data_IF_173492800090
#
_entry.id   IF_173492800090
#
_cell.length_a   1.000
_cell.length_b   1.000
_cell.length_c   1.000
_cell.angle_alpha   90.00
_cell.angle_beta   90.00
_cell.angle_gamma   90.00
#
_symmetry.space_group_name_H-M   'P 1'
#
loop_
_entity.id
_entity.type
_entity.pdbx_description
1 polymer ?
#
# COMPACT_ATOMS: atom_id res chain seq x y z
N UNK A 1 -21.73 5.22 31.73
CA UNK A 1 -21.82 5.78 30.93
C UNK A 1 -23.10 4.95 30.18
N UNK A 2 -23.66 5.88 29.24
CA UNK A 2 -24.59 4.84 28.70
C UNK A 2 -23.80 4.28 26.81
N UNK A 3 -25.02 3.52 26.95
CA UNK A 3 -24.44 2.59 25.46
C UNK A 3 -24.52 3.97 24.16
N UNK A 4 -24.94 4.91 24.12
CA UNK A 4 -25.04 6.05 23.20
C UNK A 4 -23.38 7.04 23.36
N UNK A 5 -23.00 7.18 24.46
CA UNK A 5 -22.05 7.79 24.50
C UNK A 5 -20.82 6.95 24.42
N UNK A 6 -20.80 5.62 24.47
CA UNK A 6 -19.33 4.41 24.23
C UNK A 6 -19.49 4.34 22.46
N UNK A 7 -20.95 4.31 22.21
CA UNK A 7 -20.68 4.33 20.29
C UNK A 7 -20.78 5.30 20.16
N UNK A 8 -20.69 6.97 20.64
CA UNK A 8 -20.61 8.11 19.97
C UNK A 8 -18.89 7.92 20.26
N UNK A 9 -18.11 7.68 21.20
CA UNK A 9 -16.49 7.85 21.52
C UNK A 9 -15.86 6.70 20.53
N UNK A 10 -16.45 5.85 20.42
CA UNK A 10 -15.86 5.12 19.38
C UNK A 10 -15.80 5.02 18.22
N UNK A 11 -17.56 6.27 17.69
CA UNK A 11 -17.29 6.57 16.02
C UNK A 11 -16.48 7.28 15.80
N UNK A 12 -16.16 8.53 17.03
CA UNK A 12 -15.43 9.51 16.79
C UNK A 12 -14.28 9.59 17.04
N UNK A 13 -13.73 8.29 17.94
CA UNK A 13 -11.80 7.51 18.09
C UNK A 13 -11.95 7.34 16.51
N UNK A 14 -12.73 5.93 15.66
CA UNK A 14 -12.02 5.65 15.06
C UNK A 14 -12.46 6.54 13.72
N UNK A 15 -13.23 7.94 13.45
CA UNK A 15 -12.67 8.77 12.05
C UNK A 15 -11.98 9.96 12.77
N UNK A 16 -11.44 9.72 14.05
CA UNK A 16 -10.11 10.87 14.47
C UNK A 16 -10.63 11.72 14.25
N UNK A 17 -11.15 12.40 14.15
CA UNK A 17 -12.16 13.56 14.56
C UNK A 17 -11.97 14.47 15.98
N UNK A 18 -11.41 13.54 17.25
CA UNK A 18 -11.65 14.12 18.45
C UNK A 18 -10.44 15.56 18.85
N UNK A 19 -9.57 15.54 17.97
CA UNK A 19 -8.55 16.89 17.90
C UNK A 19 -9.25 17.63 17.09
N UNK A 20 -10.08 17.76 16.01
CA UNK A 20 -10.64 18.57 15.61
C UNK A 20 -11.86 19.14 16.20
N UNK A 21 -12.87 18.68 16.87
CA UNK A 21 -13.79 18.31 18.25
C UNK A 21 -12.96 19.31 19.17
N UNK A 22 -12.27 19.12 19.87
CA UNK A 22 -11.60 19.93 20.85
C UNK A 22 -10.92 21.06 20.49
N UNK A 23 -10.58 21.36 19.57
CA UNK A 23 -9.88 22.70 18.77
C UNK A 23 -10.94 23.66 18.58
N UNK A 24 -11.98 22.79 17.89
CA UNK A 24 -13.64 23.76 17.97
C UNK A 24 -14.38 24.25 19.29
N UNK A 25 -14.47 23.20 20.31
CA UNK A 25 -14.65 23.26 21.68
C UNK A 25 -14.17 24.59 21.96
N UNK A 26 -12.56 24.27 22.35
CA UNK A 26 -11.99 25.25 22.70
C UNK A 26 -11.56 26.73 22.48
N UNK A 27 -11.55 26.97 21.06
CA UNK A 27 -11.60 27.60 20.21
C UNK A 27 -9.93 27.57 20.16
N UNK A 28 -8.89 26.72 20.26
CA UNK A 28 -7.36 26.74 20.49
C UNK A 28 -6.86 26.55 18.78
N UNK A 29 -7.02 27.10 17.89
CA UNK A 29 -6.51 27.08 16.54
C UNK A 29 -4.81 27.01 16.13
N UNK A 30 -4.41 27.27 17.70
CA UNK A 30 -2.81 27.24 17.38
C UNK A 30 -2.50 26.25 17.57
N UNK A 31 -2.70 25.25 18.01
CA UNK A 31 -2.82 24.38 17.81
C UNK A 31 -2.37 23.55 16.75
N UNK A 32 -3.08 23.65 15.39
CA UNK A 32 -2.87 23.52 14.16
C UNK A 32 -1.45 23.86 13.65
N UNK A 33 -0.52 24.71 14.57
CA UNK A 33 0.65 24.95 13.90
C UNK A 33 1.57 24.02 14.66
N UNK A 34 1.04 22.97 15.36
CA UNK A 34 2.07 21.88 16.08
C UNK A 34 2.00 20.67 15.40
N UNK A 35 2.78 20.07 15.68
CA UNK A 35 3.07 18.19 15.07
C UNK A 35 1.54 17.72 15.37
N UNK A 36 1.14 17.62 16.99
CA UNK A 36 0.15 16.64 17.00
C UNK A 36 -1.28 17.36 16.53
N UNK A 37 -1.04 18.98 16.22
CA UNK A 37 -2.40 19.23 15.35
C UNK A 37 -2.90 19.40 14.44
N UNK A 38 -1.15 19.38 13.02
CA UNK A 38 -1.31 18.89 11.97
C UNK A 38 -2.13 17.49 11.96
N UNK A 39 -1.35 16.83 12.53
CA UNK A 39 -1.63 14.86 12.33
C UNK A 39 -2.90 14.53 12.88
N UNK A 40 -3.49 15.52 14.16
CA UNK A 40 -4.82 15.51 14.39
C UNK A 40 -5.82 15.68 13.49
N UNK A 41 -5.49 16.82 12.89
CA UNK A 41 -6.61 17.65 11.65
C UNK A 41 -6.83 16.71 10.22
N UNK A 42 -5.24 16.05 9.94
CA UNK A 42 -5.24 15.33 8.84
C UNK A 42 -5.53 13.57 9.07
N UNK A 43 -5.66 13.52 10.61
CA UNK A 43 -5.88 12.00 10.83
C UNK A 43 -7.41 12.00 10.61
N UNK A 44 -8.33 12.46 10.46
CA UNK A 44 -9.44 11.95 9.62
C UNK A 44 -10.29 11.85 8.49
N UNK A 45 -9.18 12.53 7.60
CA UNK A 45 -9.06 12.69 5.86
C UNK A 45 -9.43 11.25 5.57
N UNK A 46 -8.76 10.19 5.63
CA UNK A 46 -9.31 9.04 5.18
C UNK A 46 -10.07 8.44 5.66
N UNK A 47 -10.60 7.94 6.83
CA UNK A 47 -11.88 7.42 7.27
C UNK A 47 -13.04 8.18 6.98
N UNK A 48 -12.99 9.75 6.44
CA UNK A 48 -14.12 10.39 6.31
C UNK A 48 -14.64 10.00 5.10
N UNK A 49 -13.67 10.03 4.09
CA UNK A 49 -13.24 9.69 3.11
C UNK A 49 -13.85 8.78 2.96
N UNK A 50 -13.47 7.92 2.98
CA UNK A 50 -13.86 6.08 3.03
C UNK A 50 -15.91 5.91 2.98
N UNK A 51 -16.15 6.75 4.17
CA UNK A 51 -17.35 6.83 4.52
C UNK A 51 -18.26 7.95 3.42
N UNK A 52 -17.77 8.47 3.12
CA UNK A 52 -18.12 9.06 2.18
C UNK A 52 -18.35 8.33 0.56
N UNK A 53 -17.16 7.76 0.43
CA UNK A 53 -17.25 6.98 -0.36
C UNK A 53 -18.16 5.48 -0.70
N UNK A 54 -18.63 5.01 0.58
CA UNK A 54 -19.74 4.13 1.05
C UNK A 54 -20.91 4.56 0.54
N UNK A 55 -21.41 5.50 1.07
CA UNK A 55 -22.77 6.71 1.37
C UNK A 55 -23.06 6.89 0.11
N UNK A 56 -21.98 7.53 -0.64
CA UNK A 56 -21.80 7.88 -2.51
C UNK A 56 -22.71 6.73 -3.26
N UNK A 57 -21.72 5.45 -3.18
CA UNK A 57 -22.03 4.14 -3.42
C UNK A 57 -23.26 3.30 -3.41
N UNK A 58 -23.98 3.94 -2.36
CA UNK A 58 -25.32 3.43 -1.52
C UNK A 58 -26.06 4.65 -2.26
N UNK A 59 -26.24 5.70 -2.25
CA UNK A 59 -27.07 6.81 -2.62
C UNK A 59 -27.18 6.42 -4.22
N UNK A 60 -26.00 5.95 -5.07
CA UNK A 60 -26.19 5.74 -6.71
C UNK A 60 -26.66 4.60 -6.92
N UNK A 61 -26.89 3.38 -5.70
CA UNK A 61 -27.25 2.11 -6.03
C UNK A 61 -25.79 1.22 -6.57
N UNK A 62 -24.84 1.59 -6.06
CA UNK A 62 -23.46 1.07 -6.90
C UNK A 62 -22.74 -0.08 -5.76
N UNK A 63 -23.17 0.49 -4.60
CA UNK A 63 -22.69 -0.41 -3.48
C UNK A 63 -23.24 -1.89 -3.43
N UNK A 64 -22.21 -2.67 -3.57
CA UNK A 64 -21.84 -4.45 -3.43
C UNK A 64 -20.97 -4.48 -2.12
N UNK A 65 -21.35 -5.16 -1.53
CA UNK A 65 -21.29 -5.89 -0.40
C UNK A 65 -19.66 -6.51 -0.18
N UNK A 66 -19.79 -7.40 -1.62
CA UNK A 66 -18.57 -8.33 -1.36
C UNK A 66 -17.52 -6.95 -2.16
N UNK A 67 -17.16 -6.03 -2.38
CA UNK A 67 -16.37 -5.22 -2.37
C UNK A 67 -15.67 -4.67 -1.19
N UNK A 68 -16.53 -4.95 -0.25
CA UNK A 68 -15.90 -4.78 1.58
C UNK A 68 -15.96 -5.31 2.66
N UNK A 69 -16.90 -6.64 2.32
CA UNK A 69 -16.85 -7.56 3.40
C UNK A 69 -15.43 -8.14 3.51
N UNK A 70 -14.59 -8.61 2.71
CA UNK A 70 -13.37 -9.69 2.83
C UNK A 70 -12.80 -8.30 3.73
N UNK A 71 -12.37 -7.02 3.02
CA UNK A 71 -11.27 -5.60 2.98
C UNK A 71 -11.96 -5.67 4.74
N UNK A 72 -12.92 -5.44 5.36
CA UNK A 72 -13.41 -5.10 6.49
C UNK A 72 -13.07 -6.47 7.59
N UNK A 73 -13.24 -8.01 7.83
CA UNK A 73 -12.43 -8.71 7.51
C UNK A 73 -11.02 -9.04 8.46
N UNK A 74 -10.04 -8.64 6.90
CA UNK A 74 -9.01 -8.39 7.16
C UNK A 74 -8.80 -7.01 8.01
N UNK A 75 -9.07 -5.81 7.93
CA UNK A 75 -9.12 -4.78 8.69
C UNK A 75 -9.27 -4.96 10.11
N UNK A 76 -10.37 -5.96 10.48
CA UNK A 76 -10.63 -6.12 11.80
C UNK A 76 -9.27 -7.19 12.53
N UNK A 77 -8.88 -8.20 11.50
CA UNK A 77 -7.89 -9.24 11.94
C UNK A 77 -6.33 -8.36 12.17
N UNK A 78 -6.13 -7.51 11.61
CA UNK A 78 -5.22 -6.65 11.45
C UNK A 78 -4.70 -5.90 12.22
N UNK A 79 -5.92 -5.39 12.85
CA UNK A 79 -5.96 -4.92 14.41
C UNK A 79 -5.70 -5.02 15.31
N UNK A 80 -6.28 -6.66 15.08
CA UNK A 80 -5.45 -7.03 16.84
C UNK A 80 -4.01 -7.91 16.47
N UNK A 81 -3.60 -8.12 15.20
CA UNK A 81 -2.24 -8.64 15.13
C UNK A 81 -1.41 -7.71 14.51
N UNK A 82 -1.13 -6.97 13.57
CA UNK A 82 -0.56 -6.43 12.81
C UNK A 82 0.22 -5.57 13.35
N UNK A 83 -0.31 -4.55 13.75
CA UNK A 83 0.01 -3.20 14.44
C UNK A 83 1.14 -3.25 16.04
N UNK A 84 0.37 -4.54 16.62
CA UNK A 84 1.79 -4.89 17.56
C UNK A 84 3.03 -5.04 17.32
N UNK A 85 3.20 -6.14 16.31
CA UNK A 85 4.42 -6.55 15.96
C UNK A 85 4.92 -5.47 14.75
N UNK A 86 4.34 -4.41 14.08
CA UNK A 86 4.56 -3.37 13.07
C UNK A 86 5.26 -2.61 14.26
N UNK A 87 4.95 -1.87 15.27
CA UNK A 87 5.16 -1.15 16.35
C UNK A 87 6.59 -1.61 16.74
N UNK A 88 6.55 -3.13 17.61
CA UNK A 88 8.16 -3.69 17.61
C UNK A 88 8.56 -3.43 16.58
N UNK A 89 8.62 -3.95 15.69
CA UNK A 89 9.74 -4.19 14.51
C UNK A 89 10.56 -2.54 14.39
N UNK A 90 9.48 -1.24 14.16
CA UNK A 90 10.25 0.05 14.03
C UNK A 90 11.20 0.43 15.18
N UNK A 91 10.66 -0.50 16.66
CA UNK A 91 11.60 0.01 17.67
C UNK A 91 12.93 -0.75 17.89
N UNK A 92 12.55 -1.68 17.02
CA UNK A 92 13.91 -2.52 17.13
C UNK A 92 15.16 -2.27 16.05
N UNK A 93 14.33 -1.71 14.95
CA UNK A 93 15.32 -1.34 14.19
C UNK A 93 15.87 -0.34 14.26
N UNK A 94 15.33 0.87 15.09
CA UNK A 94 15.19 2.01 15.63
C UNK A 94 16.82 1.22 16.28
N UNK A 95 16.32 0.54 17.42
CA UNK A 95 17.37 0.52 18.57
C UNK A 95 18.85 -0.18 17.88
N UNK A 96 18.39 -0.91 17.10
CA UNK A 96 19.99 -1.45 16.36
C UNK A 96 20.73 -0.84 15.22
N UNK A 97 20.32 0.16 14.62
CA UNK A 97 20.59 0.98 13.60
C UNK A 97 20.70 2.00 13.65
N UNK A 98 20.27 2.90 14.45
CA UNK A 98 20.87 4.23 14.50
C UNK A 98 22.31 4.08 14.81
N UNK A 99 22.83 3.57 15.49
CA UNK A 99 24.20 3.80 16.16
C UNK A 99 25.26 3.42 15.20
N UNK A 100 24.80 3.16 13.67
CA UNK A 100 25.25 3.22 11.97
C UNK A 100 24.96 4.02 11.12
N UNK A 101 23.90 4.81 11.66
CA UNK A 101 23.21 6.15 11.05
C UNK A 101 25.07 7.22 10.44
N UNK A 102 24.83 7.33 9.20
CA UNK A 102 25.89 7.92 8.46
C UNK A 102 26.12 9.09 8.99
N UNK A 103 25.13 10.03 9.24
CA UNK A 103 24.59 11.24 10.31
C UNK A 103 23.44 11.55 10.44
N UNK A 104 23.08 12.47 11.72
CA UNK A 104 21.97 12.51 12.36
C UNK A 104 21.24 14.02 11.70
N UNK A 105 20.35 13.97 11.04
CA UNK A 105 19.58 14.57 10.80
C UNK A 105 18.36 15.70 12.06
N UNK A 106 17.90 16.27 11.57
CA UNK A 106 16.60 17.43 12.76
C UNK A 106 15.43 17.67 12.07
N UNK A 107 14.40 18.09 13.06
CA UNK A 107 12.95 18.05 12.31
C UNK A 107 12.83 19.54 11.78
N UNK A 108 13.33 19.82 10.66
CA UNK A 108 13.35 20.94 9.92
C UNK A 108 12.85 20.71 8.45
N UNK A 109 12.42 21.75 7.61
CA UNK A 109 11.74 21.76 6.10
C UNK A 109 13.04 21.36 5.43
N UNK A 110 14.24 21.26 5.04
CA UNK A 110 14.87 20.72 4.37
C UNK A 110 15.46 19.63 4.63
N UNK A 111 15.16 18.82 6.33
CA UNK A 111 15.83 17.49 6.07
C UNK A 111 14.15 16.86 5.76
N UNK A 112 13.07 17.50 5.79
CA UNK A 112 11.59 16.80 5.42
C UNK A 112 12.11 16.59 4.11
N UNK A 113 12.79 17.33 3.12
CA UNK A 113 12.50 17.32 2.20
C UNK A 113 13.66 15.66 1.40
N UNK A 114 14.80 15.79 1.97
CA UNK A 114 15.80 15.03 2.19
C UNK A 114 14.70 13.77 2.50
N UNK A 115 14.59 13.46 3.94
CA UNK A 115 13.51 12.49 4.02
C UNK A 115 12.70 11.90 3.42
N UNK A 116 12.16 12.59 3.16
CA UNK A 116 11.06 12.26 1.87
C UNK A 116 11.62 11.31 1.15
N UNK A 117 12.24 11.89 0.16
CA UNK A 117 13.41 11.41 -0.73
C UNK A 117 13.63 9.89 -0.64
N UNK A 118 13.93 9.95 0.85
CA UNK A 118 15.04 8.82 1.48
C UNK A 118 13.84 7.29 1.57
N UNK A 119 12.61 7.88 2.17
CA UNK A 119 11.97 7.43 2.68
C UNK A 119 10.94 6.78 1.11
N UNK A 120 10.87 7.10 0.30
CA UNK A 120 10.32 7.10 -1.18
C UNK A 120 11.09 6.09 -1.68
N UNK A 121 12.81 6.39 -1.63
CA UNK A 121 13.22 5.27 -2.39
C UNK A 121 13.14 4.04 -1.41
N UNK A 122 13.04 4.08 -0.28
CA UNK A 122 13.06 2.64 1.05
C UNK A 122 11.62 2.01 0.60
N UNK A 123 10.40 2.60 0.46
CA UNK A 123 9.19 2.15 -0.27
C UNK A 123 9.95 1.69 -0.95
N UNK A 124 10.24 2.04 -2.49
CA UNK A 124 10.53 1.74 -3.64
C UNK A 124 10.75 0.34 -3.73
N UNK A 125 12.20 -0.07 -2.61
CA UNK A 125 13.01 -1.13 -2.57
C UNK A 125 11.77 -2.40 -2.31
N UNK A 126 11.17 -1.72 -0.43
CA UNK A 126 10.24 -2.89 -0.64
C UNK A 126 9.00 -3.40 -1.24
N UNK A 127 8.34 -2.26 -2.58
CA UNK A 127 7.04 -2.34 -2.92
C UNK A 127 7.73 -3.50 -3.89
N UNK A 128 8.97 -2.79 -4.66
CA UNK A 128 9.71 -3.98 -5.70
C UNK A 128 9.95 -5.09 -5.33
N UNK A 129 10.54 -5.32 -4.20
CA UNK A 129 10.86 -6.72 -3.51
C UNK A 129 9.42 -7.05 -3.41
N UNK A 130 8.39 -6.94 -2.85
CA UNK A 130 7.02 -7.33 -2.60
C UNK A 130 6.56 -8.14 -3.98
N UNK A 131 6.69 -7.50 -5.17
CA UNK A 131 6.62 -8.02 -6.41
C UNK A 131 7.65 -8.72 -6.99
N UNK A 132 8.69 -8.76 -6.60
CA UNK A 132 10.09 -9.64 -7.44
C UNK A 132 10.13 -10.85 -6.77
N UNK A 133 9.97 -10.90 -5.42
CA UNK A 133 10.58 -12.13 -4.56
C UNK A 133 9.17 -12.76 -4.16
N UNK A 134 8.63 -13.86 -4.35
CA UNK A 134 7.92 -14.60 -4.40
C UNK A 134 7.04 -15.15 -2.84
N UNK A 135 8.45 -15.18 -2.12
CA UNK A 135 8.07 -15.13 -0.30
C UNK A 135 7.12 -14.02 -0.14
N UNK A 136 7.50 -12.64 -0.65
CA UNK A 136 6.84 -11.38 -0.18
C UNK A 136 5.85 -11.31 -1.49
N UNK A 137 5.73 -11.27 -2.14
CA UNK A 137 3.99 -11.40 -2.89
C UNK A 137 3.25 -12.09 -2.05
N UNK A 138 3.84 -13.39 -1.48
CA UNK A 138 2.58 -13.93 -0.52
C UNK A 138 2.01 -12.90 1.19
N UNK A 139 2.70 -11.81 0.74
CA UNK A 139 2.46 -11.08 1.48
C UNK A 139 1.78 -10.19 1.42
N UNK A 140 1.85 -9.51 0.16
CA UNK A 140 1.43 -8.34 -1.00
C UNK A 140 0.10 -8.60 -1.51
N UNK A 141 0.33 -9.55 -1.90
CA UNK A 141 -0.84 -10.08 -3.02
C UNK A 141 -2.15 -10.12 -2.23
N UNK A 142 -2.41 -10.12 -1.29
CA UNK A 142 -4.02 -9.49 -0.06
C UNK A 142 -4.22 -8.53 -0.81
N UNK A 143 -3.50 -7.69 -0.58
CA UNK A 143 -3.88 -6.19 -1.23
C UNK A 143 -4.21 -5.72 -2.47
N UNK A 144 -3.23 -6.78 -3.74
CA UNK A 144 -3.72 -6.96 -4.79
C UNK A 144 -5.24 -7.58 -5.30
N UNK A 145 -5.44 -8.89 -4.44
CA UNK A 145 -6.30 -9.33 -4.45
C UNK A 145 -7.67 -8.85 -4.86
N UNK A 146 -8.28 -7.60 -4.41
CA UNK A 146 -9.75 -6.75 -4.67
C UNK A 146 -9.86 -6.67 -6.14
N UNK A 147 -10.98 -6.89 -6.43
CA UNK A 147 -11.43 -6.74 -8.13
C UNK A 147 -12.37 -5.77 -8.36
N UNK A 148 -12.14 -4.66 -7.56
CA UNK A 148 -12.76 -3.08 -7.83
C UNK A 148 -12.02 -1.81 -7.21
N UNK A 149 -11.48 -0.88 -7.91
CA UNK A 149 -10.78 -0.32 -6.77
C UNK A 149 -11.77 0.32 -5.95
N UNK A 150 -11.65 0.89 -4.26
CA UNK A 150 -11.71 1.40 -3.31
C UNK A 150 -10.96 1.85 -2.04
N UNK A 151 -11.80 2.99 -1.72
CA UNK A 151 -10.49 3.29 -0.11
C UNK A 151 -10.78 1.87 0.61
N UNK A 152 -11.20 1.05 0.91
CA UNK A 152 -11.30 -0.15 2.15
C UNK A 152 -9.92 -1.16 1.69
N UNK A 153 -9.58 -0.53 0.45
CA UNK A 153 -8.37 -1.35 0.33
C UNK A 153 -6.92 -1.22 0.57
N UNK A 154 -6.98 0.15 0.95
CA UNK A 154 -5.74 0.59 1.74
C UNK A 154 -5.64 -0.10 3.03
N UNK A 155 -6.54 -0.99 3.51
CA UNK A 155 -6.40 -1.46 4.66
C UNK A 155 -6.74 -3.01 4.54
N UNK A 156 -6.52 -3.17 3.41
CA UNK A 156 -6.43 -4.29 2.75
C UNK A 156 -4.90 -5.41 2.78
N UNK A 157 -4.57 -5.42 3.65
CA UNK A 157 -2.72 -6.19 3.38
C UNK A 157 -3.03 -7.44 4.63
N UNK A 158 -1.59 -8.55 4.44
CA UNK A 158 -1.55 -9.24 4.76
C UNK A 158 -1.08 -9.00 6.35
N UNK A 159 -1.40 -9.72 7.67
CA UNK A 159 -0.95 -9.35 8.81
C UNK A 159 0.31 -8.91 8.79
N UNK A 160 1.24 -10.10 8.10
CA UNK A 160 2.85 -9.51 8.12
C UNK A 160 3.45 -8.64 6.91
N UNK A 161 2.55 -7.93 6.22
CA UNK A 161 3.13 -7.11 5.32
C UNK A 161 3.40 -5.80 5.69
N UNK A 162 2.60 -4.92 6.79
CA UNK A 162 3.22 -3.96 7.41
C UNK A 162 4.73 -4.31 8.40
N UNK A 163 4.90 -5.14 9.32
CA UNK A 163 6.34 -5.64 9.80
C UNK A 163 7.10 -5.89 8.87
N UNK A 164 7.02 -6.79 7.61
CA UNK A 164 7.76 -6.44 6.81
C UNK A 164 8.26 -5.31 5.96
N UNK A 165 7.60 -4.95 5.53
CA UNK A 165 7.46 -3.03 4.99
C UNK A 165 8.64 -2.06 6.30
N UNK A 166 8.26 -2.06 7.39
CA UNK A 166 8.41 -1.36 8.20
C UNK A 166 9.68 -1.84 8.69
N UNK A 167 10.28 -2.87 8.62
CA UNK A 167 11.65 -3.66 9.01
C UNK A 167 12.36 -2.68 7.79
N UNK A 168 12.22 -2.80 6.16
CA UNK A 168 13.27 -2.41 5.17
C UNK A 168 12.73 -0.60 5.45
N UNK A 169 11.96 -0.41 5.27
CA UNK A 169 11.78 1.17 5.36
C UNK A 169 12.41 1.94 6.42
N UNK A 170 12.17 1.57 7.67
CA UNK A 170 12.71 1.71 8.80
C UNK A 170 14.26 1.98 8.76
N UNK A 171 14.82 0.35 8.72
CA UNK A 171 16.53 0.48 8.07
C UNK A 171 16.95 1.34 7.72
N UNK A 172 16.60 0.79 6.24
CA UNK A 172 17.39 2.36 5.29
C UNK A 172 17.14 3.79 5.64
N UNK A 173 15.81 4.12 6.12
CA UNK A 173 15.75 5.46 6.57
C UNK A 173 16.69 5.92 7.72
N UNK A 174 16.53 5.34 8.86
CA UNK A 174 17.70 5.13 10.11
C UNK A 174 19.31 5.42 9.85
N UNK A 175 19.54 4.43 8.71
CA UNK A 175 21.11 4.13 8.50
C UNK A 175 20.84 5.61 7.25
N UNK A 176 20.30 5.90 7.25
CA UNK A 176 20.18 6.92 5.84
C UNK A 176 20.39 8.62 6.75
N UNK A 177 20.18 8.65 7.86
CA UNK A 177 20.37 9.44 8.88
C UNK A 177 19.34 9.86 9.54
N UNK A 178 17.99 9.36 9.10
CA UNK A 178 16.59 10.61 9.55
C UNK A 178 16.53 9.94 10.86
N UNK A 179 16.06 11.09 11.66
CA UNK A 179 15.72 11.05 13.38
C UNK A 179 14.39 10.27 13.57
N UNK A 180 13.98 9.80 14.26
CA UNK A 180 12.70 9.35 14.72
C UNK A 180 11.34 9.80 14.79
N UNK A 181 11.55 11.62 15.44
CA UNK A 181 10.60 12.14 15.06
C UNK A 181 9.96 12.59 13.39
N UNK A 182 11.15 12.89 12.64
CA UNK A 182 10.78 13.08 11.26
C UNK A 182 10.32 12.18 10.84
N UNK A 183 10.57 10.40 10.97
CA UNK A 183 10.87 9.69 10.12
C UNK A 183 8.76 9.03 10.89
N UNK A 184 8.65 9.12 12.17
CA UNK A 184 7.19 9.12 12.35
C UNK A 184 6.38 9.92 11.44
N UNK A 185 6.78 11.67 11.57
CA UNK A 185 5.84 12.50 10.84
C UNK A 185 5.75 11.50 9.23
N UNK A 186 6.96 11.73 8.53
CA UNK A 186 6.93 11.13 6.92
C UNK A 186 6.05 10.09 6.46
N UNK A 187 6.35 8.82 7.72
CA UNK A 187 5.02 7.94 7.86
C UNK A 187 3.97 8.17 7.89
N UNK A 188 3.29 9.10 8.54
CA UNK A 188 2.39 9.66 8.66
C UNK A 188 1.69 10.47 7.66
N UNK A 189 2.26 11.43 6.58
CA UNK A 189 1.81 11.75 5.34
C UNK A 189 2.04 10.77 4.61
N UNK A 190 2.74 9.94 4.20
CA UNK A 190 2.89 9.02 3.03
C UNK A 190 1.85 7.72 3.49
N UNK A 191 1.37 7.85 4.75
CA UNK A 191 0.68 6.33 4.94
C UNK A 191 -1.09 7.43 4.82
N UNK A 192 -0.95 8.84 4.60
CA UNK A 192 -2.69 9.55 4.51
C UNK A 192 -2.57 9.43 2.91
N UNK A 193 -1.29 9.80 2.18
CA UNK A 193 -1.40 9.63 0.81
C UNK A 193 -1.47 8.51 0.25
N UNK A 194 -0.92 7.72 1.02
CA UNK A 194 -1.39 6.43 0.26
C UNK A 194 -2.68 5.62 0.48
N UNK A 195 -3.62 6.20 1.33
CA UNK A 195 -4.73 5.94 1.59
C UNK A 195 -5.21 6.43 0.69
N UNK A 196 -5.21 7.70 0.37
CA UNK A 196 -5.71 8.57 -0.54
C UNK A 196 -5.65 7.77 -1.92
N UNK A 197 -4.87 7.66 -2.35
CA UNK A 197 -4.60 6.91 -3.82
C UNK A 197 -5.77 5.93 -3.77
N UNK A 198 -5.57 5.04 -3.34
CA UNK A 198 -7.28 3.96 -3.01
C UNK A 198 -8.56 4.49 -3.87
N UNK A 199 -8.24 5.49 -3.80
CA UNK A 199 -9.91 6.39 -4.23
C UNK A 199 -10.51 5.49 -5.52
N UNK A 200 -11.77 5.04 -4.71
CA UNK A 200 -12.71 4.64 -6.19
C UNK A 200 -12.88 5.12 -7.47
N UNK A 201 -13.44 4.78 -8.66
CA UNK A 201 -14.24 5.69 -9.43
C UNK A 201 -15.16 6.23 -9.22
N UNK A 202 -16.19 5.98 -7.73
CA UNK A 202 -16.83 6.50 -7.44
C UNK A 202 -17.09 7.92 -6.91
N UNK A 203 -15.83 8.41 -6.04
CA UNK A 203 -15.66 9.29 -5.93
C UNK A 203 -14.46 10.13 -6.93
N UNK A 204 -13.54 9.83 -7.24
CA UNK A 204 -12.12 10.14 -8.72
C UNK A 204 -12.25 9.33 -9.68
N UNK A 205 -13.36 10.07 -10.80
CA UNK A 205 -13.53 8.92 -11.93
C UNK A 205 -12.27 8.82 -12.92
N UNK A 206 -11.58 10.02 -13.01
CA UNK A 206 -10.48 10.26 -13.76
C UNK A 206 -8.93 9.63 -13.50
N UNK A 207 -9.27 9.67 -11.84
CA UNK A 207 -8.17 9.23 -11.01
C UNK A 207 -6.31 10.43 -11.23
N UNK A 208 -6.75 10.91 -12.53
CA UNK A 208 -5.62 12.14 -12.69
C UNK A 208 -5.82 13.52 -12.43
N UNK A 209 -4.16 13.78 -11.91
CA UNK A 209 -4.16 15.24 -10.72
C UNK A 209 -3.50 16.15 -12.20
N UNK A 210 -3.76 16.45 -13.42
CA UNK A 210 -3.58 17.42 -14.46
C UNK A 210 -1.94 16.61 -14.01
N UNK A 211 -1.29 18.74 -14.26
CA UNK A 211 0.09 18.48 -13.89
C UNK A 211 0.83 17.52 -12.95
N UNK A 212 0.13 17.78 -11.70
CA UNK A 212 0.64 16.96 -10.63
C UNK A 212 1.06 14.78 -10.94
N UNK A 213 0.58 14.86 -12.01
CA UNK A 213 0.87 13.81 -12.90
C UNK A 213 2.33 13.12 -12.97
N UNK A 214 2.87 14.15 -13.23
CA UNK A 214 4.30 14.15 -13.31
C UNK A 214 5.04 14.53 -12.40
N UNK A 215 5.08 14.40 -11.60
CA UNK A 215 5.65 14.69 -10.19
C UNK A 215 5.33 13.50 -9.15
N UNK A 216 4.35 13.25 -8.65
CA UNK A 216 3.50 12.70 -8.22
C UNK A 216 2.75 10.87 -8.61
N UNK A 217 2.77 10.11 -7.55
CA UNK A 217 1.71 8.96 -8.49
C UNK A 217 0.15 9.69 -8.20
N UNK A 218 -0.37 9.34 -8.76
CA UNK A 218 -1.87 9.62 -8.25
C UNK A 218 -2.94 8.71 -7.97
N UNK A 219 -4.51 8.60 -8.08
CA UNK A 219 -4.73 7.55 -7.99
C UNK A 219 -4.81 7.15 -9.52
N UNK A 220 -4.83 7.68 -10.49
CA UNK A 220 -4.52 6.43 -11.77
C UNK A 220 -3.53 5.89 -12.14
N UNK A 221 -2.13 6.38 -11.55
CA UNK A 221 -1.05 5.58 -11.64
C UNK A 221 -1.29 4.22 -10.63
N UNK A 222 -2.04 4.26 -9.38
CA UNK A 222 -1.92 3.21 -8.69
C UNK A 222 -3.25 2.28 -8.73
N UNK A 223 -3.97 2.78 -10.02
CA UNK A 223 -5.19 1.72 -10.42
C UNK A 223 -3.84 1.34 -11.39
N UNK A 224 -3.38 1.55 -12.19
CA UNK A 224 -2.17 1.38 -13.11
C UNK A 224 -1.35 -0.30 -11.96
N UNK A 225 -0.97 0.56 -11.14
CA UNK A 225 -0.33 -0.48 -10.40
C UNK A 225 -0.96 -2.08 -10.10
N UNK A 226 -2.57 -1.41 -9.32
CA UNK A 226 -3.03 -2.71 -8.90
C UNK A 226 -3.62 -3.75 -10.37
N UNK A 227 -3.51 -3.15 -11.82
CA UNK A 227 -4.25 -3.89 -12.91
C UNK A 227 -2.80 -5.05 -12.83
N UNK A 228 -3.96 -6.50 -13.40
CA UNK A 228 -3.57 -7.31 -13.63
C UNK A 228 -3.16 -7.38 -15.06
N UNK A 229 -3.19 -6.51 -15.85
CA UNK A 229 -3.20 -6.72 -16.99
C UNK A 229 -1.59 -6.65 -17.49
N UNK A 230 -1.14 -7.52 -18.47
CA UNK A 230 0.29 -7.78 -18.78
C UNK A 230 0.74 -6.34 -19.09
N UNK A 231 0.59 -5.38 -19.78
CA UNK A 231 0.77 -3.94 -19.84
C UNK A 231 1.41 -3.33 -18.20
N UNK A 232 0.64 -3.55 -17.70
CA UNK A 232 0.49 -2.62 -16.15
C UNK A 232 1.39 -2.96 -15.59
N UNK A 233 1.22 -4.87 -15.16
CA UNK A 233 1.98 -5.44 -14.27
C UNK A 233 3.37 -5.31 -13.77
N UNK A 234 3.62 -4.88 -12.38
CA UNK A 234 4.99 -4.21 -11.66
C UNK A 234 5.58 -3.18 -12.37
N UNK A 235 4.62 -2.38 -11.98
CA UNK A 235 4.78 -0.79 -12.38
C UNK A 235 4.30 0.11 -11.23
N UNK A 236 4.74 1.46 -11.13
CA UNK A 236 4.59 2.21 -10.39
C UNK A 236 4.51 1.66 -8.72
N UNK A 237 5.55 1.27 -8.23
CA UNK A 237 5.95 1.03 -7.25
C UNK A 237 6.48 2.28 -6.06
N UNK A 238 6.49 3.41 -6.98
CA UNK A 238 6.73 4.13 -5.57
C UNK A 238 5.34 4.81 -5.05
N UNK A 239 5.00 5.68 -3.98
CA UNK A 239 3.86 6.21 -3.24
C UNK A 239 3.44 7.76 -3.33
N UNK A 240 4.18 8.40 -3.28
CA UNK A 240 3.61 9.80 -3.22
C UNK A 240 4.69 10.12 -4.86
N UNK A 241 5.94 10.27 -4.73
CA UNK A 241 6.63 11.10 -5.72
C UNK A 241 7.04 9.92 -6.82
N UNK A 242 7.01 9.86 -7.99
CA UNK A 242 7.21 8.80 -8.74
C UNK A 242 8.72 8.88 -9.39
N UNK A 243 9.39 9.57 -8.58
CA UNK A 243 10.94 9.82 -9.36
C UNK A 243 11.33 8.07 -9.16
N UNK A 244 11.30 7.52 -8.16
CA UNK A 244 12.26 6.23 -8.84
C UNK A 244 11.99 5.56 -9.65
N UNK A 245 10.20 5.23 -10.01
CA UNK A 245 9.59 4.82 -10.88
C UNK A 245 10.29 4.51 -12.35
N UNK A 246 10.47 6.08 -12.25
CA UNK A 246 11.20 6.55 -13.71
C UNK A 246 12.56 6.78 -13.87
N UNK A 247 13.48 6.69 -12.29
CA UNK A 247 14.97 6.00 -12.34
C UNK A 247 15.11 4.71 -12.47
N UNK A 248 14.12 4.03 -11.88
CA UNK A 248 14.39 1.97 -12.60
C UNK A 248 13.16 1.86 -13.30
N UNK A 249 12.44 2.62 -14.64
CA UNK A 249 11.96 2.40 -15.77
C UNK A 249 10.50 1.77 -15.60
N UNK A 250 10.16 1.51 -14.26
CA UNK A 250 9.19 1.12 -13.86
C UNK A 250 7.75 2.29 -14.04
N UNK A 251 7.80 3.01 -14.34
CA UNK A 251 6.85 3.93 -14.43
C UNK A 251 5.59 3.69 -15.71
N UNK A 252 4.18 3.75 -15.25
CA UNK A 252 3.54 3.46 -16.43
C UNK A 252 2.24 4.26 -16.46
N UNK A 253 1.76 4.86 -17.35
CA UNK A 253 0.69 5.84 -17.33
C UNK A 253 -0.57 5.01 -17.46
N UNK A 254 -1.87 5.37 -17.19
CA UNK A 254 -2.90 4.67 -17.33
C UNK A 254 -3.25 5.40 -19.01
N UNK A 255 -3.49 4.18 -19.79
CA UNK A 255 -3.86 4.22 -21.34
C UNK A 255 -5.69 4.02 -21.46
N UNK A 256 -6.37 5.19 -21.83
CA UNK A 256 -7.43 5.05 -22.69
C UNK A 256 -7.81 4.06 -23.16
N UNK A 257 -7.12 3.07 -23.83
CA UNK A 257 -6.65 2.08 -24.69
C UNK A 257 -6.89 0.67 -24.09
N UNK A 258 -6.36 0.73 -22.87
CA UNK A 258 -6.02 -0.93 -22.18
C UNK A 258 -6.56 -0.33 -20.81
N UNK A 259 -8.15 -0.86 -20.94
CA UNK A 259 -8.99 -0.43 -19.76
C UNK A 259 -8.19 -1.42 -18.91
N UNK A 260 -8.59 -0.91 -16.82
CA UNK A 260 -7.53 -1.41 -16.36
C UNK A 260 -8.47 -2.83 -15.48
N UNK A 261 -7.93 -4.29 -15.50
CA UNK A 261 -8.63 -5.14 -14.76
C UNK A 261 -7.63 -5.27 -13.29
N UNK A 262 -8.68 -5.20 -12.46
CA UNK A 262 -8.10 -5.45 -10.82
C UNK A 262 -7.76 -7.20 -10.33
N UNK A 263 -7.18 -6.81 -9.50
CA UNK A 263 -7.44 -8.35 -9.20
C UNK A 263 -5.33 -8.69 -9.47
N UNK A 264 -5.33 -10.42 -8.88
CA UNK A 264 -4.21 -11.23 -9.13
C UNK A 264 -4.58 -12.16 -10.49
N UNK A 265 -3.20 -12.47 -11.28
CA UNK A 265 -3.67 -13.55 -12.03
C UNK A 265 -3.43 -14.67 -11.63
N UNK A 266 -3.36 -15.39 -10.19
CA UNK A 266 -4.15 -16.78 -9.49
C UNK A 266 -5.92 -16.69 -9.44
N UNK A 267 -6.45 -17.92 -10.60
CA UNK A 267 -7.48 -17.79 -9.75
C UNK A 267 -7.64 -18.25 -8.34
N UNK A 268 -8.51 -17.08 -7.83
CA UNK A 268 -9.13 -17.26 -7.03
C UNK A 268 -10.72 -16.90 -6.63
N UNK A 269 -11.18 -17.60 -5.19
CA UNK A 269 -12.19 -16.66 -4.28
C UNK A 269 -12.24 -15.36 -3.85
N UNK A 270 -12.32 -14.51 -4.47
CA UNK A 270 -11.98 -12.98 -3.74
C UNK A 270 -13.12 -12.59 -2.93
N UNK A 271 -14.42 -13.47 -2.27
CA UNK A 271 -15.20 -13.59 -1.32
C UNK A 271 -14.75 -14.24 -0.24
N UNK A 272 -13.54 -14.62 -0.39
CA UNK A 272 -12.74 -15.73 0.38
C UNK A 272 -11.91 -15.37 1.40
N UNK A 273 -12.28 -14.85 2.87
CA UNK A 273 -11.29 -14.69 3.29
C UNK A 273 -9.83 -15.14 3.43
N UNK A 274 -10.21 -16.29 3.46
CA UNK A 274 -8.81 -17.28 3.36
C UNK A 274 -8.18 -17.63 2.37
N UNK A 275 -8.84 -17.81 1.12
CA UNK A 275 -8.33 -17.56 -0.30
C UNK A 275 -7.14 -16.11 -0.46
N UNK A 276 -7.70 -15.27 -0.28
CA UNK A 276 -7.31 -13.88 0.08
C UNK A 276 -6.67 -13.77 0.15
N UNK A 277 -6.15 -14.22 1.71
CA UNK A 277 -5.08 -14.01 2.77
C UNK A 277 -4.18 -14.96 2.55
N UNK A 278 -4.44 -16.20 2.73
CA UNK A 278 -3.49 -17.30 2.07
C UNK A 278 -3.39 -18.24 1.14
N UNK A 279 -3.79 -17.88 0.11
CA UNK A 279 -4.10 -18.21 -1.22
C UNK A 279 -2.83 -18.52 -1.92
N UNK A 280 -1.92 -17.93 -1.80
CA UNK A 280 -0.62 -17.47 -2.30
C UNK A 280 0.11 -17.93 -1.40
N UNK A 281 0.53 -18.20 -0.24
CA UNK A 281 1.06 -19.26 0.83
C UNK A 281 1.05 -20.22 0.82
N UNK A 282 -0.90 -20.50 0.48
CA UNK A 282 -0.83 -22.05 0.09
C UNK A 282 -0.12 -22.17 -1.55
N UNK A 283 -0.53 -21.59 -2.54
CA UNK A 283 -0.03 -21.94 -3.63
C UNK A 283 1.62 -22.18 -3.44
N UNK A 284 2.37 -21.61 -3.31
CA UNK A 284 4.01 -21.47 -2.97
C UNK A 284 4.34 -22.90 -2.09
N UNK A 285 3.46 -22.99 -1.20
CA UNK A 285 3.90 -24.29 -0.42
C UNK A 285 3.65 -25.67 -1.09
N UNK A 286 2.06 -25.74 -2.43
CA UNK A 286 2.53 -26.54 -3.38
C UNK A 286 3.17 -26.74 -4.21
N UNK A 287 3.82 -25.63 -5.49
CA UNK A 287 4.74 -25.72 -5.64
C UNK A 287 6.42 -26.37 -5.30
N UNK A 288 6.15 -25.19 -3.93
CA UNK A 288 7.73 -26.46 -3.20
C UNK A 288 7.53 -27.95 -3.33
N UNK A 289 6.70 -28.52 -2.93
CA UNK A 289 6.28 -29.76 -2.29
C UNK A 289 6.43 -30.32 -3.68
N UNK A 290 5.76 -30.03 -5.07
CA UNK A 290 6.20 -30.46 -6.06
C UNK A 290 7.96 -30.72 -6.86
N UNK A 291 7.66 -29.56 -6.40
CA UNK A 291 9.79 -29.44 -7.08
C UNK A 291 10.68 -30.43 -6.28
N UNK A 292 11.46 -30.54 -7.37
CA UNK A 292 12.41 -31.60 -7.13
C UNK A 292 13.71 -31.11 -6.74
N UNK A 293 13.98 -31.59 -5.55
CA UNK A 293 15.72 -31.60 -4.74
C UNK A 293 15.00 -29.67 -4.09
N UNK A 294 16.22 -29.55 -3.02
CA UNK A 294 16.17 -28.75 -2.60
C UNK A 294 15.95 -27.28 -3.26
N UNK A 295 17.33 -27.06 -4.12
CA UNK A 295 17.43 -26.16 -4.95
C UNK A 295 16.11 -25.58 -4.97
N UNK A 296 15.54 -26.22 -6.27
CA UNK A 296 13.96 -25.70 -6.91
C UNK A 296 13.45 -25.70 -6.00
N UNK A 297 13.15 -25.92 -4.61
CA UNK A 297 12.15 -25.44 -3.64
C UNK A 297 12.49 -24.09 -3.03
N UNK A 298 14.27 -24.06 -2.79
CA UNK A 298 14.28 -22.66 -2.51
C UNK A 298 14.25 -21.49 -3.84
N UNK A 299 14.85 -21.77 -4.61
CA UNK A 299 14.02 -20.92 -5.75
C UNK A 299 12.87 -20.33 -6.12
N UNK A 300 11.52 -21.30 -6.16
CA UNK A 300 10.44 -21.34 -5.82
C UNK A 300 10.11 -20.09 -4.26
N UNK A 301 11.19 -19.87 -3.52
CA UNK A 301 10.40 -18.58 -2.31
C UNK A 301 11.22 -17.35 -2.66
N UNK A 302 12.39 -17.38 -3.59
CA UNK A 302 13.07 -16.56 -4.13
C UNK A 302 12.53 -15.95 -5.48
N UNK A 303 12.06 -16.40 -6.35
CA UNK A 303 12.00 -16.40 -8.00
C UNK A 303 11.01 -15.22 -7.83
N UNK A 304 10.80 -14.62 -8.93
CA UNK A 304 9.37 -13.81 -9.46
C UNK A 304 8.09 -15.06 -9.32
N UNK A 305 7.06 -14.17 -8.66
CA UNK A 305 5.64 -14.94 -9.02
C UNK A 305 5.42 -15.59 -10.60
N UNK A 306 4.82 -16.45 -10.78
CA UNK A 306 5.21 -17.51 -12.37
C UNK A 306 5.99 -18.18 -12.33
N UNK A 307 7.42 -17.94 -11.85
CA UNK A 307 8.32 -18.22 -12.00
C UNK A 307 8.37 -20.43 -11.81
N UNK A 308 8.96 -21.20 -12.75
CA UNK A 308 8.63 -22.82 -12.79
C UNK A 308 10.32 -23.33 -13.03
N UNK A 309 10.05 -24.47 -12.22
CA UNK A 309 11.20 -24.66 -12.29
C UNK A 309 11.51 -25.88 -13.97
N UNK A 310 9.98 -25.80 -14.38
CA UNK A 310 10.14 -26.60 -15.49
C UNK A 310 10.63 -25.69 -17.27
N UNK A 311 10.96 -25.08 -16.58
CA UNK A 311 10.98 -23.52 -17.32
C UNK A 311 9.99 -23.06 -18.17
N UNK A 312 8.48 -23.53 -17.88
CA UNK A 312 7.24 -22.36 -18.69
C UNK A 312 6.78 -21.59 -17.53
N UNK A 313 7.51 -20.64 -17.56
CA UNK A 313 8.01 -19.27 -16.85
C UNK A 313 6.39 -18.23 -17.30
N UNK A 314 5.29 -18.06 -16.26
CA UNK A 314 4.23 -16.94 -16.78
C UNK A 314 4.65 -15.88 -15.50
N UNK A 315 5.69 -15.20 -15.49
CA UNK A 315 5.88 -13.97 -14.52
C UNK A 315 5.66 -12.80 -15.29
N UNK A 316 5.20 -12.13 -14.74
CA UNK A 316 5.04 -10.26 -14.83
C UNK A 316 5.96 -9.96 -16.35
N UNK A 317 7.14 -10.26 -15.86
CA UNK A 317 7.72 -9.84 -17.37
C UNK A 317 7.58 -10.07 -18.83
N UNK A 318 7.42 -11.39 -18.50
CA UNK A 318 7.03 -12.36 -19.99
C UNK A 318 6.08 -12.27 -20.51
N UNK A 319 4.49 -12.11 -19.66
CA UNK A 319 3.79 -11.76 -19.92
C UNK A 319 3.50 -9.80 -20.68
N UNK A 320 4.22 -9.05 -19.61
CA UNK A 320 4.75 -7.45 -20.52
C UNK A 320 4.91 -7.77 -22.28
N UNK A 321 6.32 -8.48 -22.13
CA UNK A 321 6.86 -8.80 -23.28
C UNK A 321 6.10 -9.19 -24.30
N UNK A 322 5.76 -9.82 -24.36
CA UNK A 322 4.53 -10.93 -24.64
C UNK A 322 3.65 -10.05 -25.66
N UNK A 323 3.09 -9.39 -24.47
CA UNK A 323 1.96 -7.82 -24.78
C UNK A 323 2.50 -6.79 -25.71
N UNK A 324 3.75 -6.65 -25.57
CA UNK A 324 4.45 -5.39 -26.50
C UNK A 324 4.48 -5.99 -27.68
N UNK A 325 4.88 -7.19 -27.51
CA UNK A 325 5.22 -8.28 -29.56
C UNK A 325 3.81 -8.03 -30.25
N UNK A 326 3.34 -8.10 -29.31
CA UNK A 326 1.70 -9.03 -30.35
C UNK A 326 0.76 -7.10 -30.91
N UNK A 327 1.39 -6.44 -29.44
CA UNK A 327 0.80 -5.41 -30.68
C UNK A 327 1.51 -4.02 -31.36
N UNK A 328 2.91 -4.73 -31.34
CA UNK A 328 3.77 -3.68 -32.35
C UNK A 328 3.43 -4.42 -33.98
N UNK A 329 3.42 -5.88 -33.71
CA UNK A 329 2.90 -6.70 -34.84
C UNK A 329 1.81 -6.39 -35.49
N UNK A 330 0.67 -5.97 -34.61
CA UNK A 330 -0.88 -5.91 -35.55
C UNK A 330 -0.80 -3.78 -35.83
N UNK A 331 0.24 -3.07 -35.74
CA UNK A 331 0.57 -2.05 -36.42
C UNK A 331 1.18 -1.65 -37.43
#
# INVERSE_FOLDING_TARGET
MNLLETLYKEVVGFLGINSLLEMYKTGDYGKLLTLNGITGAISPFIPVLLLIEIIRAAVYKRFKVEDYKVPFFIFVFNRFVSAFISIAMVAVCIGIFEKYAIFKTAFTWYWLIYGYIIWEFSHFIYHFLAHKVRLFWCLHSTHHAPQNMNLSIAYTHFFLEAPYADIIRTTICILAGINPPLLFFIMFIDGTWGGFIHVGENIMKDGRMGFLNKIILTPSHHRVHHARNPLYMDTNFCNLLNIWDKVFKTYEPERKEVPIEYGITRPMNANSFWDVNFGEVAALWRDMRKAPGIRNKLLYIIMPPGWSHTGEHKTAKIARQEYLKSTNNAG
#
